data_IF_189241876637
#
_entry.id   IF_189241876637
#
_cell.length_a   1.000
_cell.length_b   1.000
_cell.length_c   1.000
_cell.angle_alpha   90.00
_cell.angle_beta   90.00
_cell.angle_gamma   90.00
#
_symmetry.space_group_name_H-M   'P 1'
#
loop_
_entity.id
_entity.type
_entity.pdbx_description
1 polymer ?
#
# COMPACT_ATOMS: atom_id res chain seq x y z
N UNK A 1 -28.71 21.02 -46.70
CA UNK A 1 -29.15 19.47 -46.42
C UNK A 1 -27.95 18.96 -45.67
N UNK A 2 -27.94 18.56 -44.59
CA UNK A 2 -26.99 17.90 -43.37
C UNK A 2 -25.77 18.59 -43.36
N UNK A 3 -25.33 19.50 -42.63
CA UNK A 3 -24.87 19.14 -41.33
C UNK A 3 -24.45 17.64 -40.79
N UNK A 4 -22.88 17.29 -40.30
CA UNK A 4 -22.54 16.32 -39.63
C UNK A 4 -21.30 16.64 -38.82
N UNK A 5 -21.15 17.40 -37.79
CA UNK A 5 -19.34 17.72 -37.21
C UNK A 5 -18.78 16.65 -36.75
N UNK A 6 -17.59 16.65 -36.76
CA UNK A 6 -16.41 16.08 -36.10
C UNK A 6 -16.75 15.03 -35.38
N UNK A 7 -16.22 13.57 -35.56
CA UNK A 7 -16.04 12.81 -34.80
C UNK A 7 -15.41 13.12 -33.73
N UNK A 8 -15.72 13.37 -32.38
CA UNK A 8 -15.25 14.09 -30.89
C UNK A 8 -14.33 12.32 -30.73
N UNK A 9 -13.20 11.98 -30.30
CA UNK A 9 -12.71 10.88 -30.13
C UNK A 9 -13.33 10.53 -28.71
N UNK A 10 -14.45 10.42 -28.00
CA UNK A 10 -14.72 8.99 -26.89
C UNK A 10 -14.01 8.03 -26.39
N UNK A 11 -12.50 8.58 -26.23
CA UNK A 11 -11.64 8.19 -25.22
C UNK A 11 -12.10 8.72 -24.36
N UNK A 12 -13.22 8.38 -23.39
CA UNK A 12 -13.33 8.55 -21.84
C UNK A 12 -12.63 7.09 -21.66
N UNK A 13 -11.63 7.43 -21.28
CA UNK A 13 -10.55 6.57 -20.54
C UNK A 13 -11.65 6.43 -18.93
N UNK A 14 -11.91 5.81 -19.01
CA UNK A 14 -12.56 5.06 -17.21
C UNK A 14 -11.27 5.01 -16.43
N UNK A 15 -11.00 6.07 -15.99
CA UNK A 15 -9.65 6.71 -15.00
C UNK A 15 -10.64 5.58 -13.92
N UNK A 16 -10.38 4.51 -13.59
CA UNK A 16 -10.08 3.46 -12.34
C UNK A 16 -9.27 4.20 -10.99
N UNK A 17 -10.47 5.38 -10.68
CA UNK A 17 -10.00 5.71 -9.22
C UNK A 17 -8.98 4.14 -8.27
N UNK A 18 -8.12 4.75 -7.72
CA UNK A 18 -7.51 4.12 -6.64
C UNK A 18 -7.75 4.35 -5.02
N UNK A 19 -7.66 4.47 -4.33
CA UNK A 19 -8.50 4.15 -2.64
C UNK A 19 -7.34 5.57 -2.28
N UNK A 20 -7.18 6.21 -1.12
CA UNK A 20 -5.87 7.15 -1.23
C UNK A 20 -5.96 6.36 0.14
N UNK A 21 -4.56 6.75 0.41
CA UNK A 21 -4.28 6.14 2.15
C UNK A 21 -4.00 6.92 2.60
N UNK A 22 -4.30 7.08 4.71
CA UNK A 22 -4.08 7.99 5.37
C UNK A 22 -3.29 7.58 6.49
N UNK A 23 -2.11 7.46 7.04
CA UNK A 23 -1.78 7.61 8.21
C UNK A 23 -1.55 8.33 9.35
N UNK A 24 -1.66 7.98 10.74
CA UNK A 24 -1.07 9.20 11.87
C UNK A 24 0.33 9.45 11.10
N UNK A 25 0.27 11.26 11.55
CA UNK A 25 1.80 11.32 10.77
C UNK A 25 2.88 11.17 12.20
N UNK A 26 2.67 10.65 12.91
CA UNK A 26 3.78 9.73 13.96
C UNK A 26 2.90 9.20 15.14
N UNK A 27 3.86 8.15 15.71
CA UNK A 27 3.02 7.23 16.83
C UNK A 27 4.60 7.20 17.45
N UNK A 28 3.91 7.04 19.23
CA UNK A 28 5.04 6.95 20.32
C UNK A 28 4.49 5.62 21.33
N UNK A 29 5.31 4.76 21.29
CA UNK A 29 5.00 4.06 22.42
C UNK A 29 6.31 3.67 23.17
N UNK A 30 5.98 3.24 24.34
CA UNK A 30 7.38 2.54 25.40
C UNK A 30 7.74 1.23 24.80
N UNK A 31 8.84 0.73 25.45
CA UNK A 31 9.53 -0.42 24.97
C UNK A 31 9.39 -1.38 25.31
N UNK A 32 8.84 -2.87 24.98
CA UNK A 32 8.36 -4.03 25.42
C UNK A 32 6.76 -3.91 25.72
N UNK A 33 6.10 -2.99 25.12
CA UNK A 33 4.90 -2.62 24.49
C UNK A 33 4.41 -3.25 23.35
N UNK A 34 2.77 -2.98 22.52
CA UNK A 34 2.73 -3.22 21.98
C UNK A 34 2.12 -2.29 20.84
N UNK A 35 3.02 -1.46 19.87
CA UNK A 35 2.50 -0.16 19.07
C UNK A 35 1.33 -1.19 17.97
N UNK A 36 0.34 0.06 17.92
CA UNK A 36 -0.57 -0.79 16.88
C UNK A 36 -0.74 0.74 15.34
N UNK A 37 0.06 0.73 14.22
CA UNK A 37 -0.02 1.40 13.25
C UNK A 37 -0.87 1.30 12.18
N UNK A 38 -2.21 2.14 12.18
CA UNK A 38 -3.47 2.87 11.27
C UNK A 38 -2.83 2.87 10.09
N UNK A 39 -3.63 2.30 8.46
CA UNK A 39 -3.91 2.96 7.66
C UNK A 39 -4.82 2.94 6.99
N UNK A 40 -6.01 4.07 6.88
CA UNK A 40 -7.27 4.44 6.40
C UNK A 40 -7.59 4.37 5.09
N UNK A 41 -8.29 3.49 4.30
CA UNK A 41 -8.71 3.48 2.93
C UNK A 41 -10.01 4.59 2.91
N UNK A 42 -9.88 5.86 1.89
CA UNK A 42 -10.61 6.71 1.73
C UNK A 42 -11.79 6.00 1.48
N UNK A 43 -13.46 7.12 1.72
CA UNK A 43 -14.49 6.50 1.35
C UNK A 43 -14.89 5.78 0.09
N UNK A 44 -15.68 5.26 0.33
CA UNK A 44 -16.13 4.53 -0.96
C UNK A 44 -15.34 3.49 -1.51
N UNK A 45 -14.31 2.93 -0.60
CA UNK A 45 -13.59 1.78 -0.90
C UNK A 45 -14.19 1.05 0.96
N UNK A 46 -14.08 -0.46 0.59
CA UNK A 46 -14.11 -1.29 1.42
C UNK A 46 -12.31 -1.81 1.59
N UNK A 47 -11.83 -1.54 2.79
CA UNK A 47 -10.75 -2.50 3.49
C UNK A 47 -10.53 -4.54 3.15
N UNK A 48 -11.77 -4.57 3.03
CA UNK A 48 -12.29 -6.11 2.99
C UNK A 48 -11.59 -6.67 1.43
N UNK A 49 -11.64 -5.92 0.43
CA UNK A 49 -11.61 -5.79 -0.81
C UNK A 49 -10.05 -5.55 -1.33
N UNK A 50 -9.12 -5.41 -0.19
CA UNK A 50 -7.91 -4.97 -0.64
C UNK A 50 -7.43 -5.59 0.33
N UNK A 51 -5.65 -5.86 -0.13
CA UNK A 51 -4.60 -6.63 0.23
C UNK A 51 -3.90 -5.54 0.87
N UNK A 52 -3.48 -4.94 2.36
CA UNK A 52 -2.76 -4.33 2.51
C UNK A 52 -1.54 -4.63 3.01
N UNK A 53 -0.43 -3.50 2.21
CA UNK A 53 1.46 -4.12 2.56
C UNK A 53 1.72 -3.49 3.34
N UNK A 54 2.78 -3.42 4.25
CA UNK A 54 3.50 -2.65 5.30
C UNK A 54 5.38 -2.83 4.78
N UNK A 55 5.57 -1.80 5.19
CA UNK A 55 6.81 -1.62 4.96
C UNK A 55 7.39 -1.02 6.01
N UNK A 56 9.12 -1.05 5.76
CA UNK A 56 9.61 -0.42 7.16
C UNK A 56 10.70 0.55 6.59
N UNK A 57 10.96 1.64 7.10
CA UNK A 57 12.12 2.55 6.60
C UNK A 57 12.97 3.35 7.48
N UNK A 58 14.47 2.23 7.66
CA UNK A 58 14.69 3.16 9.12
C UNK A 58 15.36 4.44 8.34
N UNK A 59 15.60 5.36 9.14
CA UNK A 59 16.71 6.57 8.01
C UNK A 59 17.99 6.17 7.64
N UNK A 60 18.47 6.67 6.26
CA UNK A 60 19.06 6.32 5.48
C UNK A 60 19.05 4.93 5.13
N UNK A 61 18.16 4.37 4.89
CA UNK A 61 17.86 2.92 4.22
C UNK A 61 17.03 2.90 3.17
N UNK A 62 16.52 1.98 2.26
CA UNK A 62 15.58 2.02 1.28
C UNK A 62 13.89 1.24 1.80
N UNK A 63 13.35 1.61 1.85
CA UNK A 63 11.46 1.12 2.41
C UNK A 63 12.11 -0.50 2.36
N UNK A 64 12.16 -1.43 3.35
CA UNK A 64 11.72 -3.10 3.51
C UNK A 64 10.49 -3.26 3.84
N UNK A 65 10.19 -4.55 2.54
CA UNK A 65 8.46 -5.27 3.07
C UNK A 65 8.97 -5.72 4.47
N UNK A 66 7.44 -5.59 4.51
CA UNK A 66 7.34 -6.50 5.98
C UNK A 66 6.48 -7.42 6.10
N UNK A 67 5.56 -7.36 5.62
CA UNK A 67 4.46 -7.86 5.52
C UNK A 67 3.11 -7.32 4.25
N UNK A 68 2.41 -9.01 3.92
CA UNK A 68 1.11 -8.09 3.25
C UNK A 68 -0.08 -9.18 4.31
N UNK A 69 -1.33 -8.38 4.22
CA UNK A 69 -2.24 -9.09 5.01
C UNK A 69 -3.57 -9.05 3.99
N UNK A 70 -4.25 -9.64 3.73
CA UNK A 70 -5.99 -9.75 3.16
C UNK A 70 -6.55 -10.23 4.34
N UNK A 71 -6.47 -11.63 4.33
CA UNK A 71 -7.14 -12.30 5.34
C UNK A 71 -6.06 -13.49 5.99
N UNK A 72 -6.51 -14.29 7.16
CA UNK A 72 -5.61 -15.12 7.81
C UNK A 72 -5.17 -16.15 6.85
N UNK A 73 -5.77 -16.39 6.17
CA UNK A 73 -5.20 -17.48 4.78
C UNK A 73 -4.05 -16.75 3.68
N UNK A 74 -4.77 -16.15 3.30
CA UNK A 74 -4.15 -15.01 2.46
C UNK A 74 -3.68 -13.69 2.90
N UNK A 75 -2.11 -14.16 3.81
CA UNK A 75 -1.08 -13.21 4.17
C UNK A 75 0.20 -13.76 3.81
N UNK A 76 1.27 -12.75 3.90
CA UNK A 76 2.79 -13.62 3.65
C UNK A 76 3.39 -12.38 4.51
N UNK A 77 4.57 -12.74 4.95
CA UNK A 77 5.82 -12.07 5.94
C UNK A 77 6.83 -12.07 4.87
N UNK A 78 7.65 -10.84 4.91
CA UNK A 78 9.26 -11.01 4.35
C UNK A 78 10.11 -11.56 4.92
N UNK A 79 10.74 -12.21 4.15
CA UNK A 79 12.32 -13.01 4.52
C UNK A 79 12.87 -11.97 5.69
N UNK A 80 12.72 -13.17 6.88
CA UNK A 80 14.00 -12.47 7.74
C UNK A 80 12.87 -11.02 8.64
N UNK A 81 11.87 -10.76 8.50
CA UNK A 81 10.82 -9.75 9.34
C UNK A 81 10.45 -10.83 10.48
N UNK A 82 10.68 -10.80 11.78
CA UNK A 82 10.47 -11.47 12.96
C UNK A 82 8.81 -11.46 13.45
N UNK A 83 8.42 -12.33 14.18
CA UNK A 83 7.25 -13.11 14.14
C UNK A 83 6.46 -11.75 15.30
N UNK A 84 7.25 -11.00 15.50
CA UNK A 84 6.55 -9.93 16.58
C UNK A 84 5.83 -8.81 15.53
N UNK A 85 6.08 -8.85 14.40
CA UNK A 85 4.94 -7.67 13.25
C UNK A 85 3.81 -9.06 12.67
N UNK A 86 2.82 -8.52 12.79
CA UNK A 86 1.51 -9.33 12.30
C UNK A 86 0.55 -8.38 11.80
N UNK A 87 0.16 -8.42 10.53
CA UNK A 87 -1.14 -7.74 10.26
C UNK A 87 -2.71 -8.33 10.43
N UNK A 88 -3.64 -6.90 10.77
CA UNK A 88 -4.91 -7.67 10.39
C UNK A 88 -5.75 -6.59 9.73
N UNK A 89 -6.62 -6.08 9.58
CA UNK A 89 -7.94 -5.45 9.28
C UNK A 89 -8.62 -5.08 10.18
N UNK A 90 -9.46 -3.52 10.52
CA UNK A 90 -10.41 -3.50 11.24
C UNK A 90 -11.67 -2.65 10.41
N UNK A 91 -12.84 -3.36 10.00
CA UNK A 91 -13.45 -3.06 8.81
C UNK A 91 -13.96 -1.88 9.20
N UNK A 92 -14.74 -1.72 10.54
CA UNK A 92 -15.54 -0.49 11.34
C UNK A 92 -14.53 0.43 11.08
N UNK A 93 -13.04 1.19 11.06
CA UNK A 93 -12.42 1.72 10.55
C UNK A 93 -11.77 1.82 9.26
N UNK A 94 -12.43 0.93 8.58
CA UNK A 94 -12.27 0.96 7.18
C UNK A 94 -10.24 0.77 7.29
N UNK A 95 -9.91 0.28 7.84
CA UNK A 95 -8.12 0.07 8.07
C UNK A 95 -7.23 -1.33 8.18
N UNK A 96 -6.20 -0.89 7.59
CA UNK A 96 -5.08 -2.49 7.57
C UNK A 96 -4.45 -1.39 9.09
N UNK A 97 -4.22 -2.85 9.80
CA UNK A 97 -3.61 -2.22 11.24
C UNK A 97 -2.06 -3.17 11.38
N UNK A 98 -0.90 -2.65 11.36
CA UNK A 98 0.18 -2.89 11.41
C UNK A 98 0.18 -3.63 13.16
N UNK A 99 0.35 -4.12 13.47
CA UNK A 99 1.12 -4.52 15.36
C UNK A 99 2.15 -5.03 15.23
N UNK A 100 3.11 -4.56 16.03
CA UNK A 100 4.36 -4.89 16.82
C UNK A 100 4.69 -5.03 17.99
N UNK A 101 4.56 -6.50 18.32
CA UNK A 101 4.49 -6.76 19.59
C UNK A 101 6.50 -6.21 20.76
N UNK A 102 5.82 -6.60 21.95
CA UNK A 102 7.03 -6.40 22.68
C UNK A 102 8.25 -5.35 21.79
N UNK A 103 8.07 -4.09 21.69
CA UNK A 103 8.20 -2.99 20.85
C UNK A 103 10.07 -2.89 21.20
N UNK A 104 10.83 -2.95 20.48
CA UNK A 104 11.87 -2.55 20.23
C UNK A 104 12.70 -1.43 19.93
N UNK A 105 14.19 -0.93 20.23
CA UNK A 105 14.56 0.66 20.16
C UNK A 105 14.76 0.11 18.76
N UNK A 106 15.52 -0.66 17.98
CA UNK A 106 15.89 -1.59 16.46
C UNK A 106 13.91 -0.95 15.32
N UNK A 107 12.61 -1.09 16.42
CA UNK A 107 11.69 -0.40 15.46
C UNK A 107 11.55 1.02 15.38
N UNK A 108 12.25 1.93 15.73
CA UNK A 108 11.76 2.89 15.48
C UNK A 108 12.33 3.33 13.66
N UNK A 109 11.41 3.66 13.55
CA UNK A 109 11.20 4.43 11.88
C UNK A 109 10.43 4.81 11.24
N UNK A 110 10.04 5.08 9.96
CA UNK A 110 9.01 5.44 9.31
C UNK A 110 8.39 4.19 8.74
N UNK A 111 7.28 4.03 8.77
CA UNK A 111 6.09 3.22 8.63
C UNK A 111 5.63 3.50 7.01
N UNK A 112 5.16 2.49 6.08
CA UNK A 112 4.44 2.97 4.83
C UNK A 112 3.24 1.31 4.60
N UNK A 113 1.94 2.04 4.58
CA UNK A 113 1.35 1.17 3.67
C UNK A 113 1.11 1.08 2.30
N UNK A 114 0.78 0.16 1.44
CA UNK A 114 0.05 0.15 0.49
C UNK A 114 -1.08 -0.86 -0.02
N UNK A 115 -1.52 -0.37 -1.01
CA UNK A 115 -2.97 -1.71 -0.90
C UNK A 115 -2.91 -2.14 -2.64
N UNK A 116 -3.58 -2.76 -2.87
CA UNK A 116 -3.78 -3.98 -4.09
C UNK A 116 -5.40 -4.35 -3.79
N UNK A 117 -6.04 -3.98 -4.81
CA UNK A 117 -7.64 -4.79 -4.99
C UNK A 117 -7.35 -6.67 -4.95
N UNK A 118 -8.04 -6.67 -3.82
CA UNK A 118 -7.64 -8.41 -3.74
C UNK A 118 -8.22 -9.16 -4.59
N UNK A 119 -8.08 -9.63 -5.77
CA UNK A 119 -8.94 -10.36 -6.52
C UNK A 119 -8.97 -11.72 -5.91
N UNK A 120 -10.30 -12.46 -5.47
CA UNK A 120 -10.00 -13.74 -4.55
C UNK A 120 -9.29 -14.96 -5.44
N UNK A 121 -8.42 -14.67 -6.05
CA UNK A 121 -7.89 -15.77 -6.61
C UNK A 121 -6.45 -15.90 -7.23
N UNK A 122 -5.82 -16.79 -6.26
CA UNK A 122 -4.74 -17.01 -6.67
C UNK A 122 -3.27 -16.13 -7.01
N UNK A 123 -2.80 -15.52 -6.37
CA UNK A 123 -1.23 -15.18 -6.63
C UNK A 123 -0.81 -16.39 -7.39
N UNK A 124 -0.67 -16.02 -8.72
CA UNK A 124 0.64 -16.42 -9.43
C UNK A 124 1.18 -15.49 -9.71
N UNK A 125 2.51 -14.75 -8.99
CA UNK A 125 2.97 -13.97 -9.43
C UNK A 125 3.31 -13.92 -10.79
N UNK A 126 2.58 -12.47 -11.73
CA UNK A 126 2.98 -12.36 -12.97
C UNK A 126 3.90 -10.98 -12.04
N UNK A 127 4.94 -11.21 -12.14
CA UNK A 127 5.80 -10.25 -12.62
C UNK A 127 5.53 -8.97 -13.94
N UNK A 128 4.86 -7.72 -13.76
CA UNK A 128 4.52 -7.10 -14.68
C UNK A 128 5.91 -6.17 -15.21
N UNK A 129 6.71 -7.38 -15.84
CA UNK A 129 7.56 -6.52 -17.20
C UNK A 129 6.96 -6.00 -18.24
N UNK A 130 6.34 -4.82 -18.14
CA UNK A 130 6.24 -3.59 -18.53
C UNK A 130 7.07 -2.42 -18.65
N UNK A 131 8.04 -3.09 -19.68
CA UNK A 131 8.56 -1.83 -19.71
C UNK A 131 7.98 -1.29 -20.94
N UNK A 132 8.05 0.52 -20.37
CA UNK A 132 7.49 1.27 -21.21
C UNK A 132 8.80 2.73 -20.87
N UNK A 133 9.77 2.52 -21.47
CA UNK A 133 10.67 3.35 -21.94
C UNK A 133 9.85 4.81 -21.89
N UNK A 134 9.50 5.80 -20.94
CA UNK A 134 9.33 6.93 -21.27
C UNK A 134 10.71 8.25 -20.51
N UNK A 135 11.31 8.45 -21.80
CA UNK A 135 12.40 9.20 -22.11
C UNK A 135 11.91 10.40 -20.51
N UNK A 136 13.26 11.11 -19.57
CA UNK A 136 12.80 12.21 -18.80
C UNK A 136 13.79 12.76 -19.59
N UNK A 137 13.11 13.99 -19.99
CA UNK A 137 13.82 15.14 -20.68
C UNK A 137 14.75 16.24 -19.79
N UNK A 138 16.63 15.91 -20.00
CA UNK A 138 17.47 16.17 -19.08
C UNK A 138 17.25 17.66 -19.69
N UNK A 139 16.94 18.35 -18.59
CA UNK A 139 16.96 20.03 -18.46
C UNK A 139 19.10 20.20 -18.40
N UNK A 140 18.92 20.90 -19.49
CA UNK A 140 21.13 21.26 -19.09
C UNK A 140 20.57 22.56 -18.23
N UNK A 141 21.57 22.72 -17.15
CA UNK A 141 21.44 24.20 -16.38
C UNK A 141 23.01 24.90 -17.34
N UNK A 142 22.52 26.07 -18.01
CA UNK A 142 23.29 26.62 -18.35
C UNK A 142 22.97 28.14 -17.60
#
# INVERSE_FOLDING_TARGET
MAWAPLLLPFLIHWSWAQPVLTQPPSLSASLDTTARLTCTLSTGYSVGSYVIGWYQQVPGRPPRYLLTYHTEEIKHQGSGVHSRFSGSKDDSANAGVLSISGLQPEDEADYYCATAHGSGSSFHAHSASDDEEQAVPRTRGQ
#
